data_IF_961234114153
#
_entry.id   IF_961234114153
#
_cell.length_a   1.000
_cell.length_b   1.000
_cell.length_c   1.000
_cell.angle_alpha   90.00
_cell.angle_beta   90.00
_cell.angle_gamma   90.00
#
_symmetry.space_group_name_H-M   'P 1'
#
loop_
_entity.id
_entity.type
_entity.pdbx_description
1 polymer ?
#
# COMPACT_ATOMS: atom_id res chain seq x y z
N UNK A 1 -7.51 4.25 -10.46
CA UNK A 1 -6.70 3.82 -9.67
C UNK A 1 -7.81 2.81 -8.49
N UNK A 2 -7.29 1.04 -8.49
CA UNK A 2 -7.35 0.48 -7.10
C UNK A 2 -7.59 1.06 -5.62
N UNK A 3 -8.70 1.02 -5.01
CA UNK A 3 -8.33 1.43 -3.68
C UNK A 3 -6.94 0.43 -3.28
N UNK A 4 -7.12 -0.42 -3.27
CA UNK A 4 -5.99 -1.29 -2.80
C UNK A 4 -4.44 -1.21 -3.31
N UNK A 5 -4.20 -0.80 -4.47
CA UNK A 5 -3.36 -0.09 -5.42
C UNK A 5 -2.53 0.84 -4.69
N UNK A 6 -3.57 1.69 -3.97
CA UNK A 6 -3.08 3.22 -3.57
C UNK A 6 -3.08 2.94 -2.44
N UNK A 7 -3.67 1.81 -1.35
CA UNK A 7 -3.23 2.09 -0.13
C UNK A 7 -2.24 0.75 0.23
N UNK A 8 -1.91 -0.38 -1.05
CA UNK A 8 -0.90 -0.60 -0.68
C UNK A 8 0.66 -0.30 -0.77
N UNK A 9 0.49 0.59 -1.72
CA UNK A 9 1.75 1.55 -2.18
C UNK A 9 2.29 2.38 -1.52
N UNK A 10 0.93 3.00 -0.65
CA UNK A 10 1.34 3.92 0.70
C UNK A 10 1.81 3.55 1.36
N UNK A 11 1.35 2.19 1.80
CA UNK A 11 1.72 1.46 3.38
C UNK A 11 3.28 0.90 2.98
N UNK A 12 3.61 0.61 1.73
CA UNK A 12 4.73 -0.24 1.64
C UNK A 12 6.10 0.94 1.15
N UNK A 13 5.56 2.05 0.97
CA UNK A 13 6.82 3.27 1.25
C UNK A 13 7.00 3.61 2.75
N UNK A 14 5.81 3.63 3.60
CA UNK A 14 5.79 4.41 4.72
C UNK A 14 7.02 2.59 6.04
N UNK A 15 6.18 1.49 5.51
CA UNK A 15 7.01 0.61 5.82
C UNK A 15 8.66 0.51 5.47
N UNK A 16 9.34 0.50 4.37
CA UNK A 16 10.51 1.24 4.31
C UNK A 16 11.68 1.74 5.06
N UNK A 17 10.65 3.16 5.89
CA UNK A 17 11.41 3.82 6.69
C UNK A 17 11.33 2.67 8.20
N UNK A 18 10.64 1.81 8.50
CA UNK A 18 10.72 0.33 9.53
C UNK A 18 11.78 -0.33 9.59
N UNK A 19 13.00 -0.51 10.42
CA UNK A 19 14.23 -1.71 10.87
C UNK A 19 13.71 -2.53 9.95
N UNK A 20 12.16 -3.09 10.59
CA UNK A 20 11.88 -4.24 10.45
C UNK A 20 11.10 -4.81 9.47
N UNK A 21 11.41 -4.06 8.29
CA UNK A 21 10.53 -4.56 7.19
C UNK A 21 11.11 -5.26 6.14
N UNK A 22 12.11 -6.04 6.83
CA UNK A 22 12.48 -7.23 5.99
C UNK A 22 11.55 -8.33 5.24
N UNK A 23 10.69 -8.78 6.64
CA UNK A 23 9.22 -9.36 6.65
C UNK A 23 8.62 -8.83 5.32
N UNK A 24 8.39 -7.64 5.59
CA UNK A 24 7.28 -7.21 4.44
C UNK A 24 7.82 -7.12 2.97
N UNK A 25 9.33 -6.62 2.33
CA UNK A 25 9.83 -7.14 1.69
C UNK A 25 9.78 -8.51 1.08
N UNK A 26 10.12 -9.22 2.05
CA UNK A 26 10.02 -10.70 1.31
C UNK A 26 8.37 -11.29 0.83
N UNK A 27 7.66 -11.11 1.35
CA UNK A 27 6.38 -10.86 1.26
C UNK A 27 5.92 -10.60 0.62
N UNK A 28 6.66 -9.00 -0.18
CA UNK A 28 6.07 -8.86 -1.62
C UNK A 28 6.79 -9.32 -2.70
N UNK A 29 7.72 -9.90 -2.40
CA UNK A 29 8.79 -10.35 -3.72
C UNK A 29 8.05 -11.75 -3.59
N UNK A 30 7.43 -12.67 -3.02
CA UNK A 30 7.00 -13.66 -3.20
C UNK A 30 5.69 -13.78 -3.63
N UNK A 31 4.95 -12.32 -3.48
CA UNK A 31 3.71 -11.81 -4.51
C UNK A 31 4.35 -12.33 -5.43
N UNK A 32 5.86 -11.19 -5.84
CA UNK A 32 5.19 -10.60 -7.83
C UNK A 32 5.94 -12.36 -7.74
N UNK A 33 6.96 -13.47 -7.10
CA UNK A 33 7.12 -14.98 -7.51
C UNK A 33 6.14 -15.92 -7.95
N UNK A 34 5.10 -15.50 -7.34
CA UNK A 34 3.98 -16.28 -7.71
C UNK A 34 3.04 -15.48 -9.41
N UNK A 35 3.23 -14.49 -9.44
CA UNK A 35 2.29 -13.98 -10.25
C UNK A 35 3.37 -13.69 -12.07
N UNK A 36 4.44 -12.94 -11.32
CA UNK A 36 5.42 -12.72 -12.62
C UNK A 36 6.94 -13.60 -12.38
N UNK A 37 6.89 -14.56 -11.72
CA UNK A 37 8.71 -15.16 -11.86
C UNK A 37 9.89 -14.38 -11.94
N UNK A 38 9.56 -14.05 -13.38
CA UNK A 38 10.52 -13.54 -14.35
C UNK A 38 10.65 -11.99 -13.86
N UNK A 39 9.86 -11.63 -13.18
CA UNK A 39 10.17 -9.88 -12.54
C UNK A 39 10.67 -10.07 -11.11
N UNK A 40 9.96 -10.81 -10.65
CA UNK A 40 10.74 -11.07 -8.85
C UNK A 40 11.81 -10.57 -8.91
N UNK A 41 12.64 -11.10 -9.16
CA UNK A 41 14.49 -10.57 -8.39
C UNK A 41 14.95 -9.14 -8.63
N UNK A 42 13.84 -8.69 -9.97
CA UNK A 42 14.07 -7.37 -10.32
C UNK A 42 13.31 -6.48 -9.04
N UNK A 43 12.31 -7.10 -9.16
CA UNK A 43 11.06 -6.06 -7.75
C UNK A 43 12.04 -6.39 -6.50
N UNK A 44 12.53 -7.25 -5.68
CA UNK A 44 13.21 -7.39 -4.74
C UNK A 44 14.73 -6.37 -5.01
N UNK A 45 15.15 -5.85 -5.84
CA UNK A 45 16.50 -5.11 -6.22
C UNK A 45 15.48 -3.89 -6.06
N UNK A 46 14.76 -3.84 -6.79
CA UNK A 46 13.88 -2.16 -6.69
C UNK A 46 13.52 -1.59 -5.24
N UNK A 47 13.05 -2.64 -4.72
CA UNK A 47 12.69 -2.53 -3.53
C UNK A 47 13.68 -2.74 -2.27
N UNK A 48 14.81 -2.48 -2.34
CA UNK A 48 16.15 -2.39 -1.81
C UNK A 48 16.47 -0.96 -2.02
N UNK A 49 16.58 -0.76 -3.61
CA UNK A 49 16.84 0.83 -3.54
C UNK A 49 15.88 1.94 -3.53
N UNK A 50 14.89 1.19 -3.55
CA UNK A 50 13.25 2.34 -2.72
C UNK A 50 13.58 2.40 -1.57
N UNK A 51 14.01 1.66 -0.79
CA UNK A 51 14.13 1.74 0.46
C UNK A 51 15.76 3.01 0.86
N UNK A 52 16.46 2.80 0.50
CA UNK A 52 17.80 3.59 0.49
C UNK A 52 17.21 5.11 -0.28
N UNK A 53 16.51 5.03 -0.88
CA UNK A 53 16.05 6.23 -1.48
C UNK A 53 14.83 7.20 -0.09
N UNK A 54 13.78 6.32 0.41
CA UNK A 54 13.11 6.52 1.53
C UNK A 54 13.82 7.00 2.53
N UNK A 55 14.97 6.20 3.02
CA UNK A 55 15.53 6.60 4.36
C UNK A 55 16.34 8.02 3.73
N UNK A 56 17.08 8.15 3.11
CA UNK A 56 17.60 9.28 2.57
C UNK A 56 16.82 10.64 2.47
N UNK A 57 15.33 10.10 1.60
CA UNK A 57 14.37 11.45 1.88
C UNK A 57 13.67 11.84 3.21
N UNK A 58 13.74 11.25 4.00
CA UNK A 58 13.52 11.07 5.26
C UNK A 58 14.60 12.11 6.42
N UNK A 59 15.55 11.45 6.10
CA UNK A 59 16.49 12.33 6.65
C UNK A 59 16.83 13.92 6.31
N UNK A 60 16.56 14.42 4.92
CA UNK A 60 16.70 15.25 4.50
C UNK A 60 15.54 16.15 4.85
N UNK A 61 14.45 15.53 5.15
CA UNK A 61 12.81 16.04 4.83
C UNK A 61 12.22 16.23 3.57
N UNK A 62 12.66 15.67 2.66
CA UNK A 62 12.43 15.77 1.07
C UNK A 62 11.09 15.01 0.95
N UNK A 63 9.78 15.44 1.26
CA UNK A 63 8.47 15.07 1.15
C UNK A 63 8.26 14.77 -0.15
N UNK A 64 8.42 15.34 -1.10
CA UNK A 64 8.36 15.28 -2.30
C UNK A 64 9.14 14.39 -3.29
N UNK A 65 9.94 13.68 -2.82
CA UNK A 65 11.13 12.53 -3.28
C UNK A 65 10.06 11.22 -2.65
N UNK A 66 9.78 11.32 -1.37
CA UNK A 66 8.76 9.54 -1.09
C UNK A 66 7.35 9.61 -1.06
N UNK A 67 6.88 10.66 -2.42
CA UNK A 67 5.41 10.79 -2.72
C UNK A 67 5.62 10.58 -4.05
N UNK A 68 6.97 10.74 -4.76
CA UNK A 68 7.38 10.18 -5.91
C UNK A 68 7.25 8.21 -5.94
N UNK A 69 8.25 8.21 -5.14
CA UNK A 69 8.64 7.02 -4.92
C UNK A 69 6.77 6.24 -4.80
N UNK A 70 6.17 6.60 -3.86
CA UNK A 70 4.89 6.22 -3.45
C UNK A 70 4.10 6.18 -4.68
N UNK A 71 4.32 6.87 -5.39
CA UNK A 71 3.48 7.05 -6.85
C UNK A 71 4.11 5.84 -7.90
N UNK A 72 4.86 5.64 -7.85
CA UNK A 72 5.59 4.84 -8.14
C UNK A 72 5.42 3.46 -7.88
N UNK A 73 5.09 3.19 -6.99
CA UNK A 73 4.74 1.66 -6.39
C UNK A 73 3.60 1.38 -6.53
N UNK A 74 2.37 2.29 -6.58
CA UNK A 74 1.46 2.73 -6.65
C UNK A 74 0.86 2.20 -8.35
N UNK A 75 1.34 2.93 -9.27
CA UNK A 75 1.19 2.71 -10.30
C UNK A 75 1.67 1.06 -11.00
N UNK A 76 2.88 0.50 -10.14
CA UNK A 76 3.03 -0.79 -10.29
C UNK A 76 2.28 -1.93 -10.01
N UNK A 77 1.37 -1.80 -8.84
CA UNK A 77 0.84 -2.50 -7.97
C UNK A 77 -0.38 -2.41 -8.64
N UNK A 78 -1.01 -0.79 -9.52
CA UNK A 78 -2.10 -0.92 -10.43
C UNK A 78 -2.05 -1.80 -11.36
N UNK A 79 -0.64 -2.22 -12.01
CA UNK A 79 -0.46 -2.87 -13.27
C UNK A 79 -0.37 -4.35 -13.27
N UNK A 80 0.31 -4.50 -12.11
CA UNK A 80 0.24 -6.67 -11.47
C UNK A 80 -1.68 -6.75 -11.41
N UNK A 81 -2.60 -5.84 -10.42
CA UNK A 81 -3.87 -5.68 -10.65
C UNK A 81 -4.68 -5.84 -11.33
N UNK A 82 -4.45 -4.87 -12.21
CA UNK A 82 -5.10 -5.12 -13.92
C UNK A 82 -4.70 -6.56 -14.80
N UNK A 83 -3.41 -7.34 -14.72
CA UNK A 83 -3.13 -8.21 -15.03
C UNK A 83 -3.80 -9.38 -14.35
N UNK A 84 -3.43 -9.15 -12.89
CA UNK A 84 -4.18 -10.14 -11.98
C UNK A 84 -5.00 -10.27 -11.09
N UNK A 85 -6.00 -9.67 -11.34
CA UNK A 85 -7.12 -9.51 -10.49
C UNK A 85 -7.17 -10.09 -9.01
N UNK A 86 -7.19 -11.05 -9.53
CA UNK A 86 -6.98 -12.43 -7.86
C UNK A 86 -6.45 -11.90 -6.98
N UNK A 87 -5.30 -10.98 -7.40
CA UNK A 87 -4.00 -10.58 -6.37
C UNK A 87 -4.95 -9.94 -5.70
N UNK A 88 -5.80 -8.91 -5.82
CA UNK A 88 -6.34 -7.91 -4.74
C UNK A 88 -6.26 -8.31 -3.06
N UNK A 89 -6.61 -9.89 -3.00
CA UNK A 89 -7.35 -10.01 -1.86
C UNK A 89 -6.08 -10.67 -1.18
N UNK A 90 -5.35 -11.07 -1.53
CA UNK A 90 -3.90 -11.17 -1.40
C UNK A 90 -3.11 -10.03 -0.77
N UNK A 91 -3.20 -8.64 -1.76
CA UNK A 91 -2.57 -7.51 -1.54
C UNK A 91 -3.21 -6.80 -0.54
N UNK A 92 -4.69 -7.25 0.04
CA UNK A 92 -5.30 -7.17 1.14
C UNK A 92 -4.56 -7.55 2.48
N UNK A 93 -4.45 -9.01 2.64
CA UNK A 93 -3.89 -9.80 3.47
C UNK A 93 -2.23 -9.22 3.70
N UNK A 94 -1.20 -8.73 2.61
CA UNK A 94 -0.22 -8.49 2.92
C UNK A 94 -0.10 -6.79 3.70
N UNK A 95 -0.89 -6.20 2.85
CA UNK A 95 -1.54 -4.73 3.65
C UNK A 95 -1.27 -5.29 4.93
N UNK A 96 -2.91 -5.70 5.48
CA UNK A 96 -3.01 -5.87 7.12
C UNK A 96 -2.29 -6.54 7.90
N UNK A 97 -1.63 -7.78 7.58
CA UNK A 97 -0.34 -8.67 8.16
C UNK A 97 0.66 -8.35 8.39
N UNK A 98 1.61 -7.52 7.20
CA UNK A 98 2.66 -7.20 6.77
C UNK A 98 3.32 -5.45 6.82
N UNK A 99 2.35 -4.99 6.22
CA UNK A 99 2.47 -3.51 5.40
C UNK A 99 2.30 -2.60 7.30
N UNK A 100 1.12 -2.49 7.21
CA UNK A 100 0.30 -1.77 8.18
C UNK A 100 0.71 -1.80 9.47
N UNK A 101 0.61 -2.78 10.12
CA UNK A 101 2.09 -3.12 11.68
C UNK A 101 3.43 -2.34 11.68
N UNK A 102 3.97 -1.98 10.60
CA UNK A 102 5.08 -1.12 10.36
C UNK A 102 5.21 0.22 10.30
N UNK A 103 3.94 0.60 10.19
CA UNK A 103 3.24 1.94 10.28
C UNK A 103 3.60 2.89 11.51
N UNK A 104 3.45 3.91 11.80
CA UNK A 104 2.73 4.68 12.56
C UNK A 104 1.33 4.77 12.54
N UNK A 105 1.15 5.29 13.62
CA UNK A 105 -0.45 5.54 14.00
C UNK A 105 -1.05 6.38 12.93
N UNK A 106 -0.32 7.96 12.81
CA UNK A 106 -0.65 8.40 11.86
C UNK A 106 -0.75 7.88 10.08
N UNK A 107 0.26 7.01 9.77
CA UNK A 107 0.44 6.45 8.42
C UNK A 107 -0.44 5.63 8.39
N UNK A 108 -0.90 4.67 9.51
CA UNK A 108 -1.96 3.49 9.34
C UNK A 108 -3.04 4.01 9.27
N UNK A 109 -3.61 5.45 10.19
CA UNK A 109 -4.76 6.14 9.55
C UNK A 109 -4.97 6.30 8.40
N UNK A 110 -3.82 7.26 7.98
CA UNK A 110 -3.97 7.48 6.31
C UNK A 110 -4.00 6.60 5.23
N UNK A 111 -3.68 5.42 5.44
CA UNK A 111 -3.75 4.15 4.56
C UNK A 111 -5.17 3.30 4.73
N UNK A 112 -5.82 3.64 6.03
CA UNK A 112 -7.31 3.29 6.32
C UNK A 112 -8.36 3.76 5.46
N UNK A 113 -8.09 4.96 5.37
CA UNK A 113 -8.53 6.20 4.60
C UNK A 113 -8.76 5.77 3.16
N UNK A 114 -7.84 5.57 2.55
CA UNK A 114 -7.65 4.94 1.37
C UNK A 114 -8.52 3.86 0.73
N UNK A 115 -8.23 2.85 1.88
CA UNK A 115 -9.28 1.54 1.33
C UNK A 115 -10.93 1.51 1.13
N UNK A 116 -11.55 2.63 2.70
CA UNK A 116 -12.29 2.88 2.41
C UNK A 116 -13.41 3.85 1.41
N UNK A 117 -12.85 4.01 0.59
CA UNK A 117 -13.27 4.51 -0.56
C UNK A 117 -14.24 3.78 -0.95
N UNK A 118 -16.13 4.42 -0.99
CA UNK A 118 -17.10 4.16 -0.75
C UNK A 118 -17.28 4.44 -2.35
N UNK A 119 -18.08 3.46 -3.24
CA UNK A 119 -18.81 3.83 -4.08
C UNK A 119 -20.17 3.87 -4.33
N UNK A 120 -21.06 4.53 -4.34
CA UNK A 120 -22.51 4.80 -4.48
C UNK A 120 -22.70 5.02 -5.86
N UNK A 121 -24.35 4.25 -5.75
CA UNK A 121 -25.02 4.45 -7.13
C UNK A 121 -26.31 4.51 -7.20
N UNK A 122 -26.49 5.24 -8.16
CA UNK A 122 -28.40 5.41 -7.56
C UNK A 122 -28.67 6.08 -7.08
N UNK A 123 -29.65 5.89 -5.94
CA UNK A 123 -29.94 6.72 -4.62
C UNK A 123 -29.36 5.91 -3.34
N UNK A 124 -28.17 5.41 -3.64
CA UNK A 124 -27.53 4.77 -2.65
C UNK A 124 -27.04 5.83 -1.93
N UNK A 125 -26.92 5.76 -0.05
CA UNK A 125 -25.98 6.05 0.92
C UNK A 125 -25.03 5.47 1.32
N UNK A 126 -23.77 5.88 1.15
CA UNK A 126 -22.72 4.97 1.78
C UNK A 126 -22.12 5.99 2.97
N UNK A 127 -22.35 4.93 4.27
CA UNK A 127 -22.10 5.74 5.09
C UNK A 127 -20.90 4.69 5.98
N UNK A 128 -19.33 5.13 5.71
CA UNK A 128 -18.38 4.61 5.94
C UNK A 128 -17.56 5.05 6.75
N UNK A 129 -17.29 4.40 8.00
CA UNK A 129 -16.15 5.45 9.74
C UNK A 129 -14.61 4.06 9.89
N UNK A 130 -14.05 4.23 9.94
CA UNK A 130 -12.93 4.08 10.56
C UNK A 130 -12.90 3.28 11.82
N UNK A 131 -13.99 3.75 12.48
CA UNK A 131 -13.75 3.88 14.16
C UNK A 131 -15.43 3.97 14.45
N UNK A 132 -15.88 4.38 16.00
CA UNK A 132 -17.58 4.72 15.82
C UNK A 132 -18.51 5.34 14.95
N UNK A 133 -19.41 5.05 14.73
CA UNK A 133 -20.51 5.58 13.70
C UNK A 133 -22.05 5.47 14.73
N UNK A 134 -22.28 6.96 14.84
CA UNK A 134 -23.72 6.94 15.23
C UNK A 134 -24.42 7.88 13.83
N UNK A 135 -25.51 6.86 13.40
CA UNK A 135 -26.71 7.55 12.39
C UNK A 135 -28.00 7.34 13.22
N UNK A 136 -28.45 8.60 13.20
CA UNK A 136 -29.82 8.86 13.40
C UNK A 136 -30.89 8.43 11.98
N UNK A 137 -31.58 8.35 11.43
CA UNK A 137 -32.21 7.98 10.37
C UNK A 137 -33.59 8.84 10.95
N UNK A 138 -33.99 9.83 9.83
CA UNK A 138 -35.71 10.08 10.15
C UNK A 138 -36.72 9.35 9.38
#
# INVERSE_FOLDING_TARGET
MDPIALAAGTALVGAMANDAWQGARSAMTELWRRMRPEQADAVDAELAETRAQVLSAREVGERETEQALTADWQLRLQALLRAHPEVADELRNLLDTRLAPLLSAEEQSAVGSLVMKAEASGSGRVYQAGRDQHITER
#
